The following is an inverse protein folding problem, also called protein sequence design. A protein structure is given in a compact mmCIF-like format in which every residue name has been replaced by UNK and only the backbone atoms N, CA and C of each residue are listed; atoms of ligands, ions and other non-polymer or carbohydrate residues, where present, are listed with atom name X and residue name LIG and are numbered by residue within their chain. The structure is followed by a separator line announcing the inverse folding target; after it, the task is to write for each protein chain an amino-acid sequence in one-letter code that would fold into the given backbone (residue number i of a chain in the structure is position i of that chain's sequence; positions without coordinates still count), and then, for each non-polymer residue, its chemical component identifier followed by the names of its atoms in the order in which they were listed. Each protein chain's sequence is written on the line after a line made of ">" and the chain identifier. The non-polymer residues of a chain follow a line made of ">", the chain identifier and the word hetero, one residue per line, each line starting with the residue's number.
data_IF_960262847278
#
_entry.id   IF_960262847278
#
_cell.length_a   1.000
_cell.length_b   1.000
_cell.length_c   1.000
_cell.angle_alpha   90.00
_cell.angle_beta   90.00
_cell.angle_gamma   90.00
#
_symmetry.space_group_name_H-M   'P 1'
#
loop_
_entity.id
_entity.type
_entity.pdbx_description
1 polymer ?
#
# COMPACT_ATOMS: atom_id res chain seq x y z
N UNK A 1 9.23 -6.56 -3.58
CA UNK A 1 10.01 -5.60 -4.50
C UNK A 1 9.43 -4.43 -4.45
N UNK A 2 9.46 -3.28 -4.04
CA UNK A 2 8.48 -2.55 -3.93
C UNK A 2 8.28 -1.74 -5.63
N UNK A 3 6.81 -1.14 -5.92
CA UNK A 3 6.93 -1.35 -7.32
C UNK A 3 7.78 0.02 -8.19
N UNK A 4 7.76 1.19 -6.92
CA UNK A 4 9.12 2.23 -7.20
C UNK A 4 10.27 1.86 -7.48
N UNK A 5 11.01 0.37 -7.44
CA UNK A 5 12.20 0.20 -7.44
C UNK A 5 12.04 -0.38 -8.72
N UNK A 6 11.15 -1.06 -9.09
CA UNK A 6 10.88 -1.97 -10.62
C UNK A 6 10.62 -0.24 -11.61
N UNK A 7 9.92 0.64 -11.18
CA UNK A 7 10.10 1.89 -12.51
C UNK A 7 11.54 2.16 -12.47
N UNK A 8 12.30 2.34 -11.48
CA UNK A 8 13.76 3.35 -11.59
C UNK A 8 14.09 2.02 -12.53
N UNK A 9 14.29 0.97 -12.10
CA UNK A 9 14.99 0.16 -13.25
C UNK A 9 14.89 -0.20 -14.43
N UNK A 10 13.28 -0.13 -15.15
CA UNK A 10 13.00 0.27 -16.28
C UNK A 10 13.16 2.04 -16.68
N UNK A 11 13.50 3.15 -15.92
CA UNK A 11 13.49 4.49 -16.15
C UNK A 11 14.85 4.16 -16.78
N UNK A 12 15.75 3.51 -15.94
CA UNK A 12 17.35 3.66 -16.46
C UNK A 12 17.73 2.51 -17.77
N UNK A 13 16.80 1.52 -18.43
CA UNK A 13 17.20 0.68 -19.06
C UNK A 13 16.40 1.67 -20.75
N UNK A 14 15.39 2.43 -20.33
CA UNK A 14 14.27 3.30 -21.29
C UNK A 14 15.48 4.16 -21.55
N UNK A 15 16.02 5.51 -21.06
CA UNK A 15 17.29 6.42 -21.11
C UNK A 15 18.35 6.03 -21.72
N UNK A 16 19.03 4.74 -21.49
CA UNK A 16 19.87 3.96 -21.85
C UNK A 16 19.62 3.59 -23.61
N UNK A 17 18.30 3.00 -23.93
CA UNK A 17 17.67 2.56 -25.13
C UNK A 17 17.49 3.85 -26.15
N UNK A 18 17.14 5.39 -25.64
CA UNK A 18 16.75 6.38 -25.96
C UNK A 18 17.92 7.11 -26.25
N UNK A 19 19.02 7.23 -25.45
CA UNK A 19 20.34 7.49 -25.72
C UNK A 19 21.03 7.31 -26.92
N UNK A 20 21.23 5.57 -27.25
CA UNK A 20 21.54 5.08 -27.98
C UNK A 20 20.95 5.42 -29.37
N UNK A 21 19.74 5.03 -29.25
CA UNK A 21 19.00 5.41 -30.90
C UNK A 21 19.22 6.96 -31.59
N UNK A 22 19.12 7.76 -29.92
CA UNK A 22 19.71 9.25 -30.38
C UNK A 22 21.03 9.49 -31.04
N UNK A 23 22.05 8.81 -30.56
CA UNK A 23 23.30 8.96 -31.37
C UNK A 23 23.28 8.13 -32.89
N UNK A 24 22.80 6.99 -32.64
CA UNK A 24 22.74 6.29 -33.91
C UNK A 24 22.11 7.26 -35.22
N UNK A 25 20.68 7.88 -34.74
CA UNK A 25 20.21 8.81 -35.29
C UNK A 25 20.84 9.77 -35.78
N UNK A 26 22.11 10.57 -34.98
CA UNK A 26 22.75 11.61 -35.48
C UNK A 26 23.71 11.59 -36.60
N UNK A 27 24.44 10.14 -36.15
CA UNK A 27 25.20 9.39 -36.86
C UNK A 27 24.90 8.79 -38.20
N UNK A 28 23.43 8.85 -38.70
CA UNK A 28 23.07 8.63 -40.20
C UNK A 28 22.77 10.10 -40.45
N UNK A 29 22.31 11.16 -39.68
CA UNK A 29 22.16 12.48 -40.39
C UNK A 29 23.64 12.74 -41.21
N UNK A 30 24.82 12.12 -40.24
CA UNK A 30 26.19 12.51 -40.80
C UNK A 30 26.39 11.77 -42.02
N UNK A 31 25.97 11.18 -42.49
CA UNK A 31 26.19 10.41 -43.52
C UNK A 31 24.94 11.06 -44.97
N UNK A 32 24.62 11.76 -44.59
CA UNK A 32 23.60 12.88 -45.76
C UNK A 32 24.33 13.71 -46.61
N UNK A 33 24.23 13.79 -47.71
CA UNK A 33 25.33 14.91 -48.90
C UNK A 33 25.19 16.23 -47.99
N UNK A 34 26.16 17.01 -48.55
CA UNK A 34 26.05 17.98 -47.90
C UNK A 34 24.84 19.10 -48.47
N UNK A 35 24.75 18.80 -49.59
CA UNK A 35 24.38 19.46 -50.61
C UNK A 35 22.43 19.44 -50.31
N UNK A 36 22.25 18.94 -48.98
CA UNK A 36 21.08 18.25 -48.44
C UNK A 36 20.74 19.03 -47.23
N UNK A 37 21.48 20.31 -46.72
CA UNK A 37 21.55 20.38 -45.13
C UNK A 37 20.10 20.76 -44.63
N UNK A 38 19.32 21.71 -45.22
CA UNK A 38 18.04 22.00 -45.14
C UNK A 38 17.51 20.39 -44.31
N UNK A 39 17.34 19.68 -44.90
CA UNK A 39 17.23 18.09 -43.99
C UNK A 39 17.33 17.47 -42.70
N UNK A 40 19.23 18.28 -42.99
CA UNK A 40 19.97 17.25 -41.42
C UNK A 40 19.29 18.52 -40.69
N UNK A 41 19.45 19.96 -40.79
CA UNK A 41 19.20 21.18 -39.98
C UNK A 41 17.56 20.86 -39.05
N UNK A 42 16.41 20.78 -40.21
CA UNK A 42 15.10 20.12 -39.92
C UNK A 42 15.35 18.95 -39.29
N UNK A 43 15.96 18.21 -39.50
CA UNK A 43 16.38 16.34 -38.81
C UNK A 43 16.69 16.71 -37.00
N UNK A 44 17.87 17.57 -37.13
CA UNK A 44 18.78 17.90 -36.00
C UNK A 44 17.33 18.53 -35.01
N UNK A 45 16.80 19.60 -35.42
CA UNK A 45 15.36 20.08 -34.37
C UNK A 45 14.28 19.52 -34.05
N UNK A 46 13.79 18.75 -35.18
CA UNK A 46 12.92 17.55 -34.63
C UNK A 46 13.12 17.06 -33.42
N UNK A 47 14.76 16.33 -33.34
CA UNK A 47 15.67 15.18 -32.52
C UNK A 47 15.98 15.87 -31.41
N UNK A 48 15.86 17.42 -31.43
CA UNK A 48 15.94 18.52 -30.01
C UNK A 48 14.68 18.45 -29.09
N UNK A 49 13.58 18.39 -29.88
CA UNK A 49 12.57 18.57 -29.78
C UNK A 49 12.03 17.07 -29.10
N UNK A 50 12.46 15.95 -29.71
CA UNK A 50 12.05 14.26 -28.95
C UNK A 50 12.93 14.53 -27.76
N UNK A 51 14.45 14.59 -27.76
CA UNK A 51 14.76 14.62 -26.40
C UNK A 51 13.97 15.57 -25.41
N UNK A 52 14.20 16.91 -25.52
CA UNK A 52 12.86 17.26 -24.10
C UNK A 52 12.21 16.83 -24.41
N UNK A 53 11.09 16.13 -24.77
CA UNK A 53 9.58 15.88 -24.61
C UNK A 53 10.15 14.34 -23.64
N UNK A 54 11.27 13.83 -24.35
CA UNK A 54 11.59 12.57 -23.04
C UNK A 54 12.09 12.90 -21.76
N UNK A 55 13.14 13.92 -22.18
CA UNK A 55 13.39 14.57 -20.74
C UNK A 55 12.27 14.87 -19.35
N UNK A 56 11.38 15.68 -20.75
CA UNK A 56 10.14 16.17 -19.28
C UNK A 56 9.42 15.02 -18.64
N UNK A 57 9.13 13.70 -19.37
CA UNK A 57 8.56 13.17 -19.26
C UNK A 57 8.72 11.71 -18.38
N UNK A 58 10.34 11.44 -18.96
CA UNK A 58 11.50 10.96 -17.28
C UNK A 58 10.81 11.47 -15.84
N UNK A 59 11.01 12.93 -16.06
CA UNK A 59 11.08 13.76 -14.46
C UNK A 59 9.96 13.30 -14.17
N UNK A 60 8.51 13.89 -14.78
CA UNK A 60 7.52 13.39 -14.56
C UNK A 60 7.03 11.95 -13.77
N UNK A 61 7.51 10.93 -14.63
CA UNK A 61 7.45 9.73 -14.09
C UNK A 61 8.49 9.26 -13.31
N UNK A 62 9.45 9.80 -12.73
CA UNK A 62 10.23 10.01 -11.51
C UNK A 62 9.35 10.65 -10.61
N UNK A 63 8.85 11.62 -10.62
CA UNK A 63 8.30 12.72 -9.68
C UNK A 63 6.78 12.04 -9.23
N UNK A 64 6.21 10.66 -10.09
CA UNK A 64 4.97 10.29 -9.50
C UNK A 64 5.58 8.99 -8.92
N UNK A 65 6.78 8.47 -9.62
CA UNK A 65 7.12 7.54 -8.44
C UNK A 65 7.51 7.63 -7.51
N UNK A 66 8.05 8.50 -7.03
CA UNK A 66 8.69 8.65 -5.60
C UNK A 66 7.37 9.61 -4.73
N UNK A 67 6.17 10.43 -5.56
CA UNK A 67 5.04 10.31 -4.75
C UNK A 67 4.54 9.00 -4.32
N UNK A 68 4.16 8.13 -5.46
CA UNK A 68 3.99 6.54 -5.16
C UNK A 68 4.30 6.35 -3.65
N UNK A 69 5.52 6.31 -3.82
CA UNK A 69 6.38 5.00 -2.39
C UNK A 69 6.05 5.80 -1.80
N UNK A 70 6.03 7.28 -1.19
CA UNK A 70 5.56 7.97 -0.30
C UNK A 70 4.17 7.58 0.17
N UNK A 71 3.24 7.25 -0.46
CA UNK A 71 2.06 6.97 -0.36
C UNK A 71 1.46 5.74 0.31
N UNK A 72 2.68 4.82 -0.63
CA UNK A 72 2.44 3.41 0.04
C UNK A 72 3.45 2.97 1.12
N UNK A 73 3.96 4.32 1.85
CA UNK A 73 4.57 4.04 3.20
C UNK A 73 3.99 4.32 3.85
N UNK A 74 2.83 5.64 4.16
CA UNK A 74 1.63 6.03 4.75
C UNK A 74 1.06 4.99 4.87
N UNK A 75 0.15 4.74 3.75
CA UNK A 75 -0.72 3.92 3.68
C UNK A 75 -0.21 2.24 4.76
N UNK A 76 0.66 1.78 4.50
CA UNK A 76 0.99 0.76 5.45
C UNK A 76 1.21 1.23 6.81
N UNK A 77 1.22 2.18 7.03
CA UNK A 77 1.35 2.83 8.64
C UNK A 77 0.16 3.26 9.05
N UNK A 78 -0.83 3.77 8.52
CA UNK A 78 -2.12 3.60 8.47
C UNK A 78 -2.72 2.38 8.80
N UNK A 79 -2.52 0.98 8.25
CA UNK A 79 -2.78 -0.27 7.99
C UNK A 79 -2.55 -0.37 9.51
N UNK A 80 -1.43 -0.39 9.75
CA UNK A 80 -0.64 -0.90 11.19
C UNK A 80 -1.28 0.20 12.40
N UNK A 81 -1.38 1.31 12.24
CA UNK A 81 -2.68 1.74 13.06
C UNK A 81 -3.92 1.37 13.55
N UNK A 82 -4.50 0.99 11.98
CA UNK A 82 -6.19 0.71 12.26
C UNK A 82 -5.99 -0.86 12.69
N UNK A 83 -5.24 -1.61 12.92
CA UNK A 83 -5.23 -3.13 13.29
C UNK A 83 -4.48 -2.98 14.98
N UNK A 84 -3.79 -2.16 14.98
CA UNK A 84 -3.92 -1.64 16.72
C UNK A 84 -4.51 -1.13 17.37
N UNK A 85 -5.82 -0.16 16.71
CA UNK A 85 -6.91 0.39 17.06
C UNK A 85 -8.16 -0.50 17.82
N UNK A 86 -8.57 -1.45 16.52
CA UNK A 86 -9.16 -2.89 16.91
C UNK A 86 -8.79 -3.78 17.78
N UNK A 87 -7.64 -3.41 17.98
CA UNK A 87 -7.04 -4.87 18.92
C UNK A 87 -7.40 -3.96 20.33
N UNK A 88 -7.11 -2.70 20.30
CA UNK A 88 -7.01 -2.17 21.94
C UNK A 88 -8.63 -1.80 22.09
N UNK A 89 -10.44 -1.91 20.94
CA UNK A 89 -11.04 -1.55 21.08
C UNK A 89 -11.69 -2.86 21.50
N UNK A 90 -11.24 -4.51 21.22
CA UNK A 90 -11.75 -5.77 21.57
C UNK A 90 -10.87 -5.74 22.43
N UNK A 91 -9.92 -5.33 23.47
CA UNK A 91 -9.30 -5.54 24.78
C UNK A 91 -10.07 -4.90 25.69
N UNK A 92 -10.47 -3.45 25.42
CA UNK A 92 -11.34 -2.78 26.38
C UNK A 92 -12.80 -3.26 26.41
N UNK A 93 -13.37 -3.65 25.33
CA UNK A 93 -15.11 -4.53 25.21
C UNK A 93 -14.86 -5.55 25.71
N UNK A 94 -13.57 -6.61 26.00
CA UNK A 94 -13.51 -7.41 26.98
C UNK A 94 -13.29 -6.88 28.26
N UNK A 95 -12.14 -6.04 28.55
CA UNK A 95 -11.91 -5.83 30.05
C UNK A 95 -13.20 -5.12 30.53
N UNK A 96 -14.24 -4.28 30.10
CA UNK A 96 -15.60 -4.05 30.07
C UNK A 96 -16.30 -5.55 30.76
N UNK A 97 -16.46 -6.67 30.07
CA UNK A 97 -17.27 -7.86 30.25
C UNK A 97 -16.36 -8.03 31.61
N UNK A 98 -15.24 -8.09 31.85
CA UNK A 98 -14.75 -8.91 32.80
C UNK A 98 -14.59 -8.29 34.18
N UNK A 99 -14.50 -6.99 34.21
CA UNK A 99 -14.86 -5.77 35.47
C UNK A 99 -16.21 -6.28 35.85
N UNK A 100 -17.32 -6.14 34.88
CA UNK A 100 -18.91 -6.42 35.34
C UNK A 100 -18.98 -7.65 35.86
N UNK A 101 -18.20 -8.63 35.20
CA UNK A 101 -18.49 -10.33 35.79
C UNK A 101 -17.54 -10.07 36.98
N UNK A 102 -16.48 -9.75 37.89
CA UNK A 102 -16.01 -9.68 38.35
C UNK A 102 -16.76 -8.38 39.62
N UNK A 103 -17.47 -7.68 39.08
CA UNK A 103 -18.32 -6.90 40.09
C UNK A 103 -19.25 -7.85 40.73
N UNK A 104 -19.75 -8.22 40.04
CA UNK A 104 -21.12 -9.29 40.27
C UNK A 104 -20.36 -10.51 41.39
N UNK A 105 -19.08 -11.25 40.98
CA UNK A 105 -18.85 -12.09 41.90
C UNK A 105 -18.87 -11.46 43.14
N UNK A 106 -18.12 -10.34 42.89
CA UNK A 106 -17.68 -9.64 44.44
C UNK A 106 -18.48 -9.36 45.32
N UNK A 107 -19.86 -8.83 44.61
CA UNK A 107 -21.33 -8.04 45.30
C UNK A 107 -21.85 -9.68 45.92
N UNK A 108 -21.96 -10.61 44.74
CA UNK A 108 -22.43 -12.20 45.30
C UNK A 108 -21.26 -12.31 46.90
N UNK A 109 -19.96 -12.25 46.78
CA UNK A 109 -19.04 -12.91 48.11
C UNK A 109 -19.44 -12.10 49.08
N UNK A 110 -19.00 -10.44 49.16
CA UNK A 110 -20.06 -9.79 50.32
C UNK A 110 -21.31 -10.32 50.38
N UNK A 111 -22.13 -10.06 49.75
CA UNK A 111 -23.93 -10.90 50.24
C UNK A 111 -23.07 -11.80 51.52
N UNK A 112 -22.45 -13.30 50.73
CA UNK A 112 -22.21 -14.17 51.51
C UNK A 112 -21.63 -13.82 52.86
N UNK A 113 -20.77 -13.19 53.02
CA UNK A 113 -19.43 -12.69 54.11
C UNK A 113 -20.58 -12.01 55.16
N UNK A 114 -21.31 -10.99 54.33
CA UNK A 114 -21.94 -10.22 55.71
C UNK A 114 -23.19 -11.34 56.35
N UNK A 115 -23.17 -12.41 55.49
CA UNK A 115 -24.22 -13.36 56.46
C UNK A 115 -23.47 -14.16 57.56
N UNK A 116 -21.92 -14.11 57.33
CA UNK A 116 -20.67 -14.70 57.88
C UNK A 116 -20.15 -13.90 59.06
N UNK A 117 -20.43 -13.04 58.74
CA UNK A 117 -19.49 -12.04 59.89
C UNK A 117 -18.29 -11.55 59.83
N UNK A 118 -17.78 -12.22 58.67
CA UNK A 118 -16.06 -12.05 58.17
C UNK A 118 -15.24 -10.85 56.99
N UNK A 119 -15.05 -10.08 57.56
CA UNK A 119 -14.69 -8.26 56.93
C UNK A 119 -13.42 -8.20 56.38
N UNK A 120 -12.17 -8.80 57.00
CA UNK A 120 -11.07 -8.73 57.28
C UNK A 120 -10.26 -9.11 55.73
N UNK A 121 -10.43 -9.42 54.78
CA UNK A 121 -9.77 -10.30 53.02
C UNK A 121 -9.53 -9.61 52.04
N UNK A 122 -10.66 -8.10 52.07
CA UNK A 122 -11.00 -7.48 50.62
C UNK A 122 -9.61 -6.93 50.14
N UNK A 123 -9.06 -6.20 50.34
CA UNK A 123 -7.84 -5.71 50.04
C UNK A 123 -6.31 -6.68 49.38
N UNK A 124 -6.12 -7.53 49.97
CA UNK A 124 -5.31 -9.24 49.27
C UNK A 124 -6.17 -9.52 48.08
N UNK A 125 -7.21 -9.82 48.07
CA UNK A 125 -8.36 -10.74 47.19
C UNK A 125 -8.66 -9.17 45.99
N UNK A 126 -8.32 -7.82 46.23
CA UNK A 126 -8.06 -6.94 44.95
C UNK A 126 -6.74 -6.89 44.03
N UNK A 127 -5.67 -6.71 45.07
CA UNK A 127 -4.51 -6.92 44.65
C UNK A 127 -4.34 -8.02 44.04
N UNK A 128 -4.88 -9.32 43.89
CA UNK A 128 -4.35 -10.31 43.35
C UNK A 128 -5.36 -10.66 41.94
N UNK A 129 -6.60 -9.72 42.23
CA UNK A 129 -7.67 -9.65 40.90
C UNK A 129 -7.17 -8.87 40.08
N UNK A 130 -6.58 -7.47 40.41
CA UNK A 130 -6.20 -6.68 39.56
C UNK A 130 -4.36 -7.27 38.57
N UNK A 131 -3.88 -7.88 39.45
CA UNK A 131 -2.74 -8.88 38.74
C UNK A 131 -3.47 -9.91 37.97
N UNK A 132 -4.42 -10.41 38.56
CA UNK A 132 -4.50 -11.83 37.34
C UNK A 132 -5.36 -10.59 35.49
N UNK A 133 -6.21 -9.63 36.22
CA UNK A 133 -6.53 -8.54 35.24
C UNK A 133 -5.57 -8.29 34.09
N UNK A 134 -4.59 -7.56 34.77
CA UNK A 134 -3.25 -7.66 33.92
C UNK A 134 -2.40 -8.34 32.42
N UNK A 135 -2.57 -9.68 33.81
CA UNK A 135 -2.01 -10.64 32.89
C UNK A 135 -2.57 -11.10 31.89
N UNK A 136 -4.44 -11.17 32.00
CA UNK A 136 -5.35 -11.82 31.07
C UNK A 136 -5.39 -10.65 29.90
N UNK A 137 -5.34 -9.18 30.25
CA UNK A 137 -5.29 -8.10 29.59
C UNK A 137 -4.29 -8.56 28.37
N UNK A 138 -2.69 -8.39 28.72
CA UNK A 138 -1.52 -8.54 27.40
C UNK A 138 -1.88 -9.96 26.72
N UNK A 139 -2.28 -10.98 27.12
CA UNK A 139 -2.14 -12.50 26.45
C UNK A 139 -3.73 -12.18 25.85
N UNK A 140 -4.56 -11.63 25.84
CA UNK A 140 -5.65 -11.32 25.25
C UNK A 140 -5.32 -10.32 23.53
N UNK A 141 -4.83 -9.23 23.87
CA UNK A 141 -3.84 -8.49 23.24
C UNK A 141 -3.29 -8.96 21.89
N UNK A 142 -2.04 -9.73 22.84
CA UNK A 142 -1.06 -10.78 21.92
C UNK A 142 -1.81 -11.78 20.85
N UNK A 143 -3.58 -12.46 21.83
CA UNK A 143 -3.78 -13.35 20.75
C UNK A 143 -4.72 -12.68 19.05
N UNK A 144 -5.32 -11.86 19.81
CA UNK A 144 -6.79 -10.77 18.98
C UNK A 144 -5.52 -10.27 18.38
N UNK A 145 -4.34 -9.66 18.28
CA UNK A 145 -3.67 -8.68 17.13
C UNK A 145 -3.29 -9.65 15.94
N UNK A 146 -2.95 -11.15 16.07
CA UNK A 146 -3.16 -12.09 14.85
C UNK A 146 -4.60 -12.23 14.34
N UNK A 147 -5.64 -12.22 15.16
CA UNK A 147 -6.62 -12.46 14.07
C UNK A 147 -7.00 -11.23 13.45
N UNK A 148 -7.22 -9.90 13.91
CA UNK A 148 -6.97 -8.37 13.61
C UNK A 148 -6.66 -8.43 12.49
N UNK A 149 -5.13 -9.01 12.37
CA UNK A 149 -4.01 -8.96 11.00
C UNK A 149 -4.67 -9.38 10.09
N UNK A 150 -5.09 -11.00 10.06
CA UNK A 150 -5.47 -12.17 9.42
C UNK A 150 -6.89 -11.16 8.82
N UNK A 151 -7.71 -11.00 9.40
CA UNK A 151 -8.73 -10.42 9.20
C UNK A 151 -8.93 -9.19 7.95
N UNK A 152 -7.98 -8.51 8.52
CA UNK A 152 -7.69 -7.32 7.51
C UNK A 152 -7.17 -7.32 6.50
N UNK A 153 -5.96 -8.58 6.55
CA UNK A 153 -5.08 -9.28 5.21
C UNK A 153 -6.25 -9.88 4.35
N UNK A 154 -6.86 -10.43 4.60
CA UNK A 154 -8.21 -11.44 3.86
C UNK A 154 -8.98 -10.46 3.12
N UNK A 155 -9.93 -9.48 3.77
CA UNK A 155 -10.63 -8.11 3.47
C UNK A 155 -9.42 -7.20 2.01
N UNK A 156 -8.61 -6.69 2.30
CA UNK A 156 -7.66 -6.41 1.81
C UNK A 156 -7.10 -7.60 0.25
N UNK A 157 -6.85 -8.47 0.29
CA UNK A 157 -6.73 -9.38 -0.57
C UNK A 157 -7.96 -10.16 -1.68
N UNK A 158 -9.39 -9.88 -1.00
CA UNK A 158 -10.10 -9.63 -1.90
C UNK A 158 -10.81 -8.39 -2.40
N UNK A 159 -10.01 -7.36 -2.13
CA UNK A 159 -10.03 -5.98 -2.75
C UNK A 159 -9.39 -5.72 -3.87
N UNK A 160 -7.87 -6.23 -3.85
CA UNK A 160 -6.85 -6.14 -4.48
C UNK A 160 -7.25 -7.22 -6.06
N UNK A 161 -7.94 -8.38 -5.81
CA UNK A 161 -8.54 -9.54 -6.59
C UNK A 161 -9.10 -8.49 -7.56
N UNK A 162 -10.54 -8.18 -6.52
CA UNK A 162 -11.33 -7.12 -7.16
C UNK A 162 -10.62 -6.13 -8.22
N UNK A 163 -9.60 -5.58 -7.75
CA UNK A 163 -9.02 -4.72 -9.02
C UNK A 163 -8.06 -5.00 -9.78
N UNK A 164 -7.49 -6.21 -9.76
CA UNK A 164 -6.80 -7.07 -10.70
C UNK A 164 -7.95 -7.20 -11.72
N UNK A 165 -8.87 -7.63 -11.64
CA UNK A 165 -9.84 -8.12 -12.47
C UNK A 165 -10.60 -6.84 -13.52
N UNK A 166 -10.44 -6.09 -12.71
CA UNK A 166 -11.20 -4.74 -13.09
C UNK A 166 -10.04 -4.38 -14.45
N UNK A 167 -8.74 -4.18 -14.01
CA UNK A 167 -7.77 -3.32 -14.88
C UNK A 167 -7.25 -4.26 -15.79
N UNK A 168 -7.36 -5.81 -15.19
CA UNK A 168 -7.40 -6.27 -16.65
C UNK A 168 -8.52 -6.55 -17.08
N UNK A 169 -9.50 -5.94 -17.74
CA UNK A 169 -10.57 -5.52 -18.26
C UNK A 169 -10.52 -4.40 -18.89
N UNK A 170 -10.12 -3.56 -18.30
CA UNK A 170 -9.75 -2.64 -18.70
C UNK A 170 -8.58 -2.28 -20.01
N UNK A 171 -7.30 -3.31 -19.74
CA UNK A 171 -6.49 -3.14 -20.22
C UNK A 171 -7.04 -4.19 -21.85
N UNK A 172 -7.51 -4.82 -21.39
CA UNK A 172 -8.40 -6.35 -22.90
C UNK A 172 -8.94 -4.91 -23.40
N UNK A 173 -9.80 -4.28 -22.74
CA UNK A 173 -10.82 -3.19 -23.18
C UNK A 173 -9.64 -2.10 -24.52
N UNK A 174 -8.95 -1.19 -23.77
CA UNK A 174 -7.76 -0.69 -24.77
C UNK A 174 -6.62 -1.20 -25.56
N UNK A 175 -6.75 -2.53 -25.65
CA UNK A 175 -5.97 -2.97 -26.63
C UNK A 175 -6.89 -3.73 -28.22
N UNK A 176 -7.90 -4.23 -27.04
CA UNK A 176 -9.23 -4.55 -28.65
C UNK A 176 -9.05 -2.58 -29.35
N UNK A 177 -9.71 -1.94 -28.59
CA UNK A 177 -9.82 -0.41 -29.37
C UNK A 177 -8.20 -0.37 -30.05
N UNK A 178 -7.57 -0.46 -29.56
CA UNK A 178 -6.05 -0.10 -30.57
C UNK A 178 -5.87 -0.53 -31.88
N UNK A 179 -6.17 -2.05 -31.48
CA UNK A 179 -6.69 -2.81 -32.58
C UNK A 179 -8.08 -2.51 -33.93
N UNK A 180 -9.17 -1.78 -33.73
CA UNK A 180 -9.68 -1.65 -33.91
C UNK A 180 -9.09 -0.31 -34.88
N UNK A 181 -8.51 0.86 -33.88
CA UNK A 181 -8.35 1.74 -34.46
C UNK A 181 -6.88 1.41 -35.94
N UNK A 182 -5.84 0.26 -35.56
CA UNK A 182 -4.97 0.40 -36.70
C UNK A 182 -5.85 -0.70 -38.10
N UNK A 183 -6.83 -1.26 -37.99
CA UNK A 183 -7.77 -1.77 -38.93
C UNK A 183 -8.62 -0.28 -39.68
N UNK A 184 -8.42 0.58 -38.97
CA UNK A 184 -9.52 1.40 -39.55
C UNK A 184 -8.42 2.65 -40.13
N UNK A 185 -6.94 2.59 -39.79
CA UNK A 185 -6.18 3.62 -40.13
C UNK A 185 -5.78 2.83 -41.14
N UNK A 186 -5.47 1.20 -41.75
CA UNK A 186 -4.94 0.45 -42.57
C UNK A 186 -6.31 0.01 -43.85
N UNK A 187 -7.17 1.05 -43.45
CA UNK A 187 -7.90 1.16 -44.84
C UNK A 187 -8.81 -0.04 -45.02
N UNK A 188 -9.12 -0.71 -44.23
CA UNK A 188 -10.35 -1.87 -44.28
C UNK A 188 -11.00 -1.68 -42.78
#
# INVERSE_FOLDING_TARGET
>A
MSVSVNTFRWLDILEKEFDKAFVDLDLLFGEIDEDQSEIIDDGRARMTTLSTCFAQLIHKLQTISEANAKLEAQLVDARSEIVNLKVDQQVLEQQIKDAMAQLQTSQLECQILKNQGEIEGADTIRKRLNDQITKQRDELKRNLISDVKVHELEKENEQLKTQIINLQSEIYGSRLAAKYLDKELAGR
#
